data_IF_672194785302
#
_entry.id   IF_672194785302
#
_cell.length_a   1.000
_cell.length_b   1.000
_cell.length_c   1.000
_cell.angle_alpha   90.00
_cell.angle_beta   90.00
_cell.angle_gamma   90.00
#
_symmetry.space_group_name_H-M   'P 1'
#
loop_
_entity.id
_entity.type
_entity.pdbx_description
1 polymer ?
#
# COMPACT_ATOMS: atom_id res chain seq x y z
N UNK A 1 -10.48 11.52 -5.93
CA UNK A 1 -9.46 10.75 -6.07
C UNK A 1 -8.71 10.72 -4.81
N UNK A 2 -7.76 9.91 -4.47
CA UNK A 2 -7.40 9.34 -3.11
C UNK A 2 -6.55 8.62 -3.08
N UNK A 3 -5.30 9.20 -2.94
CA UNK A 3 -3.76 8.27 -2.92
C UNK A 3 -3.24 7.91 -1.81
N UNK A 4 -3.37 6.44 -1.56
CA UNK A 4 -2.32 5.62 -0.40
C UNK A 4 -1.52 5.20 -0.57
N UNK A 5 -0.35 6.50 0.29
CA UNK A 5 1.29 5.82 -0.38
C UNK A 5 1.61 5.14 1.34
N UNK A 6 2.43 3.58 0.09
CA UNK A 6 2.92 3.05 1.25
C UNK A 6 4.56 3.27 0.90
N UNK A 7 5.11 3.36 1.85
CA UNK A 7 6.30 3.12 2.02
C UNK A 7 7.07 1.78 2.14
N UNK A 8 8.19 1.07 1.24
CA UNK A 8 8.63 0.19 1.16
C UNK A 8 9.13 -0.58 2.41
N UNK A 9 8.48 -1.71 2.56
CA UNK A 9 8.72 -2.53 4.01
C UNK A 9 8.76 -1.46 5.06
N UNK A 10 7.30 -0.64 5.07
CA UNK A 10 6.89 -0.36 6.07
C UNK A 10 5.11 -0.78 6.31
N UNK A 11 5.23 -0.62 7.28
CA UNK A 11 3.63 -1.54 7.27
C UNK A 11 2.99 0.24 7.84
N UNK A 12 1.82 -0.32 6.48
CA UNK A 12 0.83 1.26 7.23
C UNK A 12 -0.54 0.81 7.52
N UNK A 13 -0.66 1.36 8.68
CA UNK A 13 -2.09 0.89 9.31
C UNK A 13 -3.33 2.16 8.47
N UNK A 14 -4.22 1.31 8.24
CA UNK A 14 -5.70 1.97 7.65
C UNK A 14 -6.98 1.52 7.83
N UNK A 15 -7.92 2.33 8.68
CA UNK A 15 -8.90 1.75 9.36
C UNK A 15 -9.63 0.87 8.45
N UNK A 16 -10.60 -0.27 9.08
CA UNK A 16 -10.77 -0.88 8.04
C UNK A 16 -12.20 -0.05 7.17
N UNK A 17 -12.67 0.20 7.56
CA UNK A 17 -13.82 1.68 7.17
C UNK A 17 -13.52 2.50 6.02
N UNK A 18 -12.04 2.55 5.65
CA UNK A 18 -11.77 3.45 4.76
C UNK A 18 -11.18 2.99 3.49
N UNK A 19 -11.40 1.58 3.21
CA UNK A 19 -11.37 0.85 2.18
C UNK A 19 -12.51 -0.43 2.10
N UNK A 20 -12.84 -0.25 1.10
CA UNK A 20 -13.52 -1.38 0.74
C UNK A 20 -13.19 -2.43 0.42
N UNK A 21 -14.03 -4.18 1.33
CA UNK A 21 -13.66 -5.14 1.22
C UNK A 21 -13.34 -5.78 -0.59
N UNK A 22 -14.26 -5.03 -1.29
CA UNK A 22 -14.06 -5.52 -2.72
C UNK A 22 -12.36 -4.99 -3.56
N UNK A 23 -12.27 -3.92 -2.88
CA UNK A 23 -10.42 -3.11 -3.11
C UNK A 23 -9.83 -3.94 -2.63
N UNK A 24 -9.35 -4.50 -1.63
CA UNK A 24 -8.79 -5.12 -0.91
C UNK A 24 -8.47 -7.04 -1.15
N UNK A 25 -9.72 -7.34 -1.57
CA UNK A 25 -9.68 -8.70 -2.41
C UNK A 25 -9.42 -8.42 -3.58
N UNK A 26 -9.43 -7.29 -4.91
CA UNK A 26 -8.76 -7.24 -5.89
C UNK A 26 -6.64 -6.73 -5.43
N UNK A 27 -6.51 -6.00 -4.84
CA UNK A 27 -5.18 -5.92 -4.48
C UNK A 27 -4.65 -7.11 -4.03
N UNK A 28 -5.33 -7.96 -2.83
CA UNK A 28 -4.60 -9.48 -2.73
C UNK A 28 -4.74 -10.30 -3.80
N UNK A 29 -5.55 -10.37 -4.92
CA UNK A 29 -5.90 -11.43 -6.31
C UNK A 29 -4.49 -11.17 -7.05
N UNK A 30 -4.78 -9.96 -7.31
CA UNK A 30 -3.49 -8.88 -8.60
C UNK A 30 -2.28 -8.83 -8.12
N UNK A 31 -2.07 -8.02 -6.73
CA UNK A 31 -0.86 -7.82 -6.86
C UNK A 31 -0.26 -8.08 -5.20
N UNK A 32 -0.84 -9.32 -4.82
CA UNK A 32 -0.09 -9.56 -3.54
C UNK A 32 0.89 -9.88 -3.39
N UNK A 33 1.93 -10.27 -4.82
CA UNK A 33 3.50 -9.67 -5.04
C UNK A 33 4.28 -8.44 -4.83
N UNK A 34 2.70 -7.20 -4.50
CA UNK A 34 3.13 -6.32 -4.63
C UNK A 34 3.34 -5.05 -3.21
N UNK A 35 1.92 -5.96 -2.82
CA UNK A 35 1.47 -5.74 -1.64
C UNK A 35 0.89 -6.78 -0.85
N UNK A 36 1.22 -6.86 0.36
CA UNK A 36 1.05 -7.62 1.63
C UNK A 36 -0.68 -6.98 2.48
N UNK A 37 -1.23 -7.32 2.80
CA UNK A 37 -2.57 -7.71 3.15
C UNK A 37 -2.40 -8.23 4.23
N UNK A 38 -2.65 -7.33 5.53
CA UNK A 38 -3.47 -8.44 6.81
C UNK A 38 -4.51 -7.13 7.85
N UNK A 39 -5.10 -8.36 8.26
CA UNK A 39 -6.50 -7.55 8.98
C UNK A 39 -5.97 -7.77 10.52
N UNK A 40 -6.00 -6.39 11.16
CA UNK A 40 -5.39 -6.36 12.70
C UNK A 40 -6.81 -5.92 13.27
N UNK A 41 -6.71 -6.89 14.92
CA UNK A 41 -7.92 -6.17 15.05
C UNK A 41 -7.60 -5.42 16.81
N UNK A 42 -8.14 -4.26 16.98
CA UNK A 42 -7.31 -3.64 18.18
C UNK A 42 -8.79 -2.99 18.94
N UNK A 43 -8.03 -2.72 20.22
CA UNK A 43 -9.43 -2.24 21.39
C UNK A 43 -10.16 -0.80 20.66
N UNK A 44 -9.60 0.11 19.64
CA UNK A 44 -10.18 0.60 18.86
C UNK A 44 -10.73 0.75 17.87
N UNK A 45 -10.72 -0.69 17.27
CA UNK A 45 -11.49 -0.94 15.87
C UNK A 45 -10.26 -1.68 15.07
N UNK A 46 -11.25 -2.00 13.71
CA UNK A 46 -10.01 -3.02 13.03
C UNK A 46 -9.54 -1.82 12.19
N UNK A 47 -8.23 -2.69 11.36
CA UNK A 47 -7.12 -1.68 10.71
C UNK A 47 -6.81 -2.73 9.64
N UNK A 48 -6.72 -2.49 8.57
CA UNK A 48 -5.85 -2.79 7.27
C UNK A 48 -4.33 -2.42 7.48
N UNK A 49 -3.58 -3.31 7.47
CA UNK A 49 -2.18 -3.45 7.53
C UNK A 49 -1.94 -3.95 6.52
N UNK A 50 -1.13 -2.71 5.68
CA UNK A 50 -0.87 -3.11 4.26
C UNK A 50 0.76 -2.28 4.33
N UNK A 51 1.58 -3.12 3.46
CA UNK A 51 2.94 -3.75 3.28
C UNK A 51 3.30 -3.60 2.15
N UNK A 52 4.26 -2.53 1.44
CA UNK A 52 5.05 -2.86 -0.07
C UNK A 52 6.03 -3.45 0.23
N UNK A 53 5.81 -4.62 -0.90
CA UNK A 53 6.94 -5.49 -0.72
C UNK A 53 8.46 -5.20 -1.83
N UNK A 54 8.78 -4.32 -1.88
CA UNK A 54 9.92 -3.90 -2.38
C UNK A 54 10.02 -3.23 -3.38
N UNK A 55 8.72 -2.90 -4.18
CA UNK A 55 8.35 -2.30 -5.50
C UNK A 55 8.13 -0.57 -5.27
N UNK A 56 8.38 0.06 -6.21
CA UNK A 56 8.17 1.30 -6.26
C UNK A 56 7.45 1.63 -7.76
N UNK A 57 6.04 2.65 -7.55
CA UNK A 57 5.41 2.92 -8.55
C UNK A 57 4.30 2.85 -8.44
N UNK A 58 2.80 2.95 -9.05
CA UNK A 58 1.40 3.07 -9.07
C UNK A 58 0.52 1.77 -9.47
N UNK A 59 -0.04 1.82 -8.55
CA UNK A 59 -1.33 0.94 -8.26
C UNK A 59 -2.85 1.40 -8.27
N UNK A 60 -3.21 1.53 -9.72
CA UNK A 60 -4.70 1.83 -9.56
C UNK A 60 -5.85 0.51 -8.99
N UNK A 61 -6.18 1.54 -8.59
CA UNK A 61 -7.83 0.14 -7.76
C UNK A 61 -9.08 0.18 -8.20
N UNK A 62 -9.13 1.92 -8.04
CA UNK A 62 -10.72 2.18 -8.57
C UNK A 62 -10.25 3.71 -9.18
N UNK A 63 -11.64 4.08 -10.00
CA UNK A 63 -11.76 5.51 -10.01
C UNK A 63 -11.34 6.66 -8.93
N UNK A 64 -11.58 6.42 -8.14
CA UNK A 64 -11.29 7.16 -6.88
C UNK A 64 -10.35 6.47 -5.97
N UNK A 65 -9.92 5.54 -5.90
CA UNK A 65 -8.82 4.86 -4.91
C UNK A 65 -7.54 4.26 -5.56
N UNK A 66 -6.20 4.69 -5.44
CA UNK A 66 -5.00 3.97 -5.54
C UNK A 66 -4.05 4.28 -4.87
N UNK A 67 -2.64 2.92 -5.14
CA UNK A 67 -1.77 3.17 -4.58
C UNK A 67 -0.59 3.59 -4.80
N UNK A 68 0.16 4.88 -4.36
CA UNK A 68 1.46 5.09 -4.22
C UNK A 68 2.62 3.91 -3.81
N UNK A 69 3.21 3.22 -4.53
CA UNK A 69 4.57 2.44 -3.60
C UNK A 69 5.91 3.66 -3.81
N UNK A 70 6.24 3.84 -2.42
CA UNK A 70 7.17 4.61 -2.39
C UNK A 70 8.47 3.65 -1.96
N UNK A 71 9.61 4.27 -2.36
CA UNK A 71 11.45 3.05 -1.95
C UNK A 71 11.61 4.23 -0.60
N UNK A 72 12.24 3.07 0.31
CA UNK A 72 12.43 3.61 1.49
C UNK A 72 13.60 4.73 1.58
N UNK A 73 14.09 4.52 0.44
CA UNK A 73 15.67 5.52 0.09
C UNK A 73 14.98 6.87 -0.81
N UNK A 74 15.16 7.95 -0.81
CA UNK A 74 15.03 8.73 -1.70
C UNK A 74 15.82 8.67 -2.85
N UNK A 75 15.64 8.26 -3.99
CA UNK A 75 15.72 7.88 -5.85
C UNK A 75 16.44 9.11 -5.97
N UNK A 76 16.78 10.21 -5.69
CA UNK A 76 17.55 11.64 -5.65
C UNK A 76 19.23 11.20 -6.40
N UNK A 77 19.50 10.03 -5.57
CA UNK A 77 21.16 9.78 -5.68
C UNK A 77 21.06 8.48 -6.67
N UNK A 78 19.81 7.52 -7.41
CA UNK A 78 19.94 7.22 -7.90
C UNK A 78 21.21 7.19 -9.19
N UNK A 79 21.20 8.08 -9.80
CA UNK A 79 21.78 9.07 -10.95
C UNK A 79 23.36 9.56 -10.78
N UNK A 80 23.55 9.48 -9.36
CA UNK A 80 24.93 10.12 -8.56
C UNK A 80 25.76 9.22 -8.36
N UNK A 81 25.47 7.34 -9.03
CA UNK A 81 26.05 6.53 -8.69
C UNK A 81 26.83 6.04 -10.12
N UNK A 82 27.43 7.24 -10.60
CA UNK A 82 28.07 6.57 -11.94
C UNK A 82 29.60 6.84 -11.71
#
# INVERSE_FOLDING_TARGET
MRIIKLTEYQPDKIPRYQISESVIDELQQKYSNQVTVNLEYSKTGDYWQLTSQGWVGYIPLTNELSIQLQPKVPLNNLFGML
#
